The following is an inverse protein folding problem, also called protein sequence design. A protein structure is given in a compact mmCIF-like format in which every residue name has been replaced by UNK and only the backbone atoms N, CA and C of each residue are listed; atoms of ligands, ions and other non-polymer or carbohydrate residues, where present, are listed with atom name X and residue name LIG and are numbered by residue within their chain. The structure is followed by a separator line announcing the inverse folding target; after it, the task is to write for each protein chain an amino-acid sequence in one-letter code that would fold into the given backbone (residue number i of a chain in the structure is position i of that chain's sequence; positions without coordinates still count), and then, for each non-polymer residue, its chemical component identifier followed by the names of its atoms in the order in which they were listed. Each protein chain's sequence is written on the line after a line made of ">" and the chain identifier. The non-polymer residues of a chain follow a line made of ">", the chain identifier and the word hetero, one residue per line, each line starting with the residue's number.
data_IF_008025728251
#
_entry.id   IF_008025728251
#
_cell.length_a   1.000
_cell.length_b   1.000
_cell.length_c   1.000
_cell.angle_alpha   90.00
_cell.angle_beta   90.00
_cell.angle_gamma   90.00
#
_symmetry.space_group_name_H-M   'P 1'
#
loop_
_entity.id
_entity.type
_entity.pdbx_description
1 polymer ?
#
# COMPACT_ATOMS: atom_id res chain seq x y z
N UNK A 1 4.80 11.06 -32.93
CA UNK A 1 5.09 12.75 -32.80
C UNK A 1 3.82 13.77 -33.33
N UNK A 2 3.31 14.53 -32.47
CA UNK A 2 2.50 15.37 -32.69
C UNK A 2 3.27 17.43 -33.16
N UNK A 3 3.13 17.43 -34.40
CA UNK A 3 3.14 18.63 -34.85
C UNK A 3 3.07 19.90 -34.30
N UNK A 4 4.15 20.32 -33.37
CA UNK A 4 3.88 21.63 -32.40
C UNK A 4 3.12 22.86 -33.47
N UNK A 5 2.33 23.38 -33.54
CA UNK A 5 1.37 24.48 -34.28
C UNK A 5 1.95 25.40 -34.08
N UNK A 6 2.65 25.96 -34.62
CA UNK A 6 3.55 27.53 -34.42
C UNK A 6 2.31 28.16 -34.76
N UNK A 7 2.49 29.26 -34.00
CA UNK A 7 1.73 30.56 -34.28
C UNK A 7 1.68 31.50 -35.60
N UNK A 8 1.10 31.45 -36.02
CA UNK A 8 1.23 32.08 -37.78
C UNK A 8 1.15 34.06 -38.16
N UNK A 9 2.03 34.18 -38.80
CA UNK A 9 2.02 35.72 -38.47
C UNK A 9 1.18 36.44 -40.07
N UNK A 10 0.48 37.32 -39.62
CA UNK A 10 -0.12 38.09 -40.81
C UNK A 10 0.19 37.93 -41.99
N UNK A 11 1.29 37.97 -42.56
CA UNK A 11 1.39 37.20 -43.87
C UNK A 11 1.39 36.05 -44.37
N UNK A 12 1.16 35.12 -43.37
CA UNK A 12 0.91 33.30 -44.00
C UNK A 12 -1.15 33.63 -43.92
N UNK A 13 -1.84 34.69 -43.19
CA UNK A 13 -3.10 34.56 -44.09
C UNK A 13 -3.02 35.36 -44.93
N UNK A 14 -2.69 36.37 -45.17
CA UNK A 14 -2.52 37.14 -46.94
C UNK A 14 -2.10 36.19 -47.83
N UNK A 15 -1.32 35.63 -47.93
CA UNK A 15 -0.75 34.16 -48.80
C UNK A 15 -1.92 33.07 -48.57
N UNK A 16 -2.64 32.87 -47.97
CA UNK A 16 -3.36 31.93 -48.02
C UNK A 16 -4.94 32.79 -49.06
N UNK A 17 -5.40 33.85 -48.73
CA UNK A 17 -6.01 34.85 -49.34
C UNK A 17 -5.89 34.99 -51.15
N UNK A 18 -4.37 34.77 -50.88
CA UNK A 18 -4.17 35.58 -52.15
C UNK A 18 -3.86 34.23 -53.61
N UNK A 19 -3.41 33.26 -52.16
CA UNK A 19 -3.33 31.84 -53.25
C UNK A 19 -5.23 31.39 -53.78
N UNK A 20 -6.26 31.89 -52.95
CA UNK A 20 -7.01 31.50 -53.10
C UNK A 20 -8.00 32.46 -54.22
N UNK A 21 -7.38 33.71 -54.28
CA UNK A 21 -7.68 35.00 -54.94
C UNK A 21 -6.75 34.69 -56.83
N UNK A 22 -5.81 34.06 -56.82
CA UNK A 22 -5.37 33.11 -58.04
C UNK A 22 -5.42 32.08 -58.51
N UNK A 23 -6.56 31.43 -57.54
CA UNK A 23 -7.27 30.30 -58.24
C UNK A 23 -6.12 28.70 -58.96
N UNK A 24 -4.88 29.16 -57.95
CA UNK A 24 -3.55 27.79 -57.97
C UNK A 24 -3.84 26.98 -56.69
N UNK A 25 -4.83 26.02 -56.70
CA UNK A 25 -4.65 25.25 -55.33
C UNK A 25 -3.82 24.10 -55.11
N UNK A 26 -2.81 23.97 -55.98
CA UNK A 26 -2.09 23.33 -56.13
C UNK A 26 -0.34 23.43 -55.82
N UNK A 27 -0.45 25.38 -55.82
CA UNK A 27 1.09 25.64 -55.20
C UNK A 27 1.38 25.39 -53.36
N UNK A 28 2.57 25.18 -53.30
CA UNK A 28 2.83 25.07 -51.97
C UNK A 28 3.16 26.74 -51.19
N UNK A 29 2.82 26.58 -49.91
CA UNK A 29 3.00 28.02 -49.14
C UNK A 29 4.24 28.19 -49.18
N UNK A 30 5.36 27.42 -49.38
CA UNK A 30 7.05 27.72 -49.39
C UNK A 30 7.18 28.45 -51.19
N UNK A 31 6.59 27.90 -52.14
CA UNK A 31 6.33 28.93 -53.60
C UNK A 31 6.19 29.55 -53.78
N UNK A 32 4.85 30.14 -53.01
CA UNK A 32 4.29 30.79 -53.05
C UNK A 32 5.16 32.40 -52.19
N UNK A 33 5.66 32.15 -51.74
CA UNK A 33 6.35 33.01 -50.27
C UNK A 33 7.71 34.03 -51.32
N UNK A 34 8.40 32.77 -52.40
CA UNK A 34 9.60 32.96 -52.98
C UNK A 34 9.08 33.73 -54.83
N UNK A 35 7.60 34.04 -54.81
CA UNK A 35 7.16 34.02 -55.64
C UNK A 35 7.31 35.67 -55.42
N UNK A 36 8.24 37.13 -56.24
CA UNK A 36 8.35 38.38 -56.00
C UNK A 36 6.56 38.89 -56.13
N UNK A 37 5.86 38.65 -56.80
CA UNK A 37 4.26 39.51 -57.11
C UNK A 37 3.93 39.49 -55.41
N UNK A 38 3.87 38.13 -55.01
CA UNK A 38 3.43 38.10 -53.60
C UNK A 38 3.94 38.96 -52.61
N UNK A 39 5.10 39.31 -52.60
CA UNK A 39 5.98 40.52 -51.61
C UNK A 39 5.73 41.56 -51.94
N UNK A 40 5.61 41.83 -53.18
CA UNK A 40 5.45 43.31 -53.84
C UNK A 40 3.91 43.92 -53.56
N UNK A 41 2.86 42.80 -53.60
CA UNK A 41 1.46 43.23 -53.50
C UNK A 41 1.32 43.12 -51.55
N UNK A 42 1.93 42.45 -51.04
CA UNK A 42 1.91 42.75 -49.66
C UNK A 42 2.41 43.91 -49.07
N UNK A 43 3.88 44.73 -49.54
CA UNK A 43 4.47 45.81 -49.31
C UNK A 43 3.67 46.94 -49.71
N UNK A 44 2.55 46.65 -50.99
CA UNK A 44 1.66 47.84 -51.19
C UNK A 44 0.60 48.15 -51.20
N UNK A 45 0.50 46.66 -49.77
CA UNK A 45 -1.20 46.55 -49.42
C UNK A 45 -1.41 47.88 -48.73
N UNK A 46 -3.05 48.43 -48.84
CA UNK A 46 -3.46 49.23 -48.06
C UNK A 46 -3.23 49.10 -46.12
N UNK A 47 -3.27 50.20 -45.64
CA UNK A 47 -3.17 50.02 -43.42
C UNK A 47 -4.28 48.97 -43.52
N UNK A 48 -5.48 49.87 -43.91
CA UNK A 48 -6.87 48.78 -43.41
C UNK A 48 -6.94 47.32 -43.61
N UNK A 49 -6.41 46.75 -44.75
CA UNK A 49 -6.18 45.43 -45.19
C UNK A 49 -5.18 44.79 -44.32
N UNK A 50 -4.27 45.35 -43.84
CA UNK A 50 -2.64 44.95 -43.33
C UNK A 50 -3.53 44.91 -41.71
N UNK A 51 -4.29 45.59 -41.43
CA UNK A 51 -4.88 45.52 -40.01
C UNK A 51 -5.26 44.42 -39.87
N UNK A 52 -6.23 44.33 -40.67
CA UNK A 52 -7.28 42.90 -40.65
C UNK A 52 -6.43 41.36 -41.02
N UNK A 53 -5.43 41.37 -41.38
CA UNK A 53 -4.56 39.66 -40.94
C UNK A 53 -3.54 40.49 -39.92
N UNK A 54 -3.65 41.31 -39.65
CA UNK A 54 -2.40 41.38 -37.87
C UNK A 54 -3.12 40.93 -37.13
N UNK A 55 -4.77 41.57 -37.62
CA UNK A 55 -5.84 41.12 -35.98
C UNK A 55 -6.13 39.35 -35.78
N UNK A 56 -6.18 38.90 -37.41
CA UNK A 56 -6.02 37.20 -37.39
C UNK A 56 -4.83 36.65 -37.21
N UNK A 57 -3.60 37.22 -37.11
CA UNK A 57 -2.61 36.76 -36.60
C UNK A 57 -2.80 37.24 -34.83
N UNK A 58 -3.66 38.27 -34.57
CA UNK A 58 -3.03 38.58 -33.24
C UNK A 58 -4.26 37.09 -32.53
N UNK A 59 -5.38 36.49 -32.52
CA UNK A 59 -6.13 35.50 -32.44
C UNK A 59 -5.70 34.74 -32.62
N UNK A 60 -5.11 34.39 -33.67
CA UNK A 60 -4.47 32.72 -33.83
C UNK A 60 -3.57 32.89 -32.95
N UNK A 61 -2.73 33.41 -32.92
CA UNK A 61 -1.42 33.36 -31.32
C UNK A 61 -2.04 33.07 -30.01
N UNK A 62 -3.65 33.91 -30.07
CA UNK A 62 -4.36 33.60 -28.50
C UNK A 62 -4.45 32.37 -28.55
N UNK A 63 -5.20 31.77 -29.78
CA UNK A 63 -6.06 30.34 -29.62
C UNK A 63 -4.39 29.00 -29.73
N UNK A 64 -3.32 29.41 -30.44
CA UNK A 64 -1.87 28.57 -29.81
C UNK A 64 -1.75 28.81 -28.66
N UNK A 65 -1.83 30.22 -27.79
CA UNK A 65 -1.78 29.80 -26.44
C UNK A 65 -2.48 29.22 -25.49
N UNK A 66 -3.63 29.36 -25.52
CA UNK A 66 -4.78 28.47 -25.48
C UNK A 66 -4.71 27.14 -25.60
N UNK A 67 -4.27 26.31 -26.89
CA UNK A 67 -4.10 24.77 -26.90
C UNK A 67 -2.89 24.47 -26.19
N UNK A 68 -1.77 25.46 -25.71
CA UNK A 68 -0.36 25.29 -25.26
C UNK A 68 -0.85 24.54 -23.40
N UNK A 69 -1.85 25.66 -22.46
CA UNK A 69 -2.47 25.76 -21.55
C UNK A 69 -3.72 24.57 -21.17
N UNK A 70 -4.19 23.76 -22.87
CA UNK A 70 -4.76 22.60 -22.33
C UNK A 70 -4.12 21.47 -22.30
N UNK A 71 -2.77 21.13 -23.02
CA UNK A 71 -1.75 19.87 -23.24
C UNK A 71 -0.57 20.03 -22.08
N UNK A 72 -0.88 20.87 -21.50
CA UNK A 72 0.17 20.74 -20.54
C UNK A 72 0.30 19.10 -19.56
N UNK A 73 1.20 18.49 -19.65
CA UNK A 73 1.21 17.31 -18.78
C UNK A 73 1.19 18.03 -17.34
N UNK A 74 1.05 19.19 -16.88
CA UNK A 74 1.42 19.24 -15.29
C UNK A 74 -0.75 19.23 -15.17
N UNK A 75 -1.21 19.27 -15.64
CA UNK A 75 -2.79 19.17 -15.54
C UNK A 75 -3.52 17.95 -15.56
N UNK A 76 -2.99 17.17 -16.29
CA UNK A 76 -3.10 15.43 -16.19
C UNK A 76 -2.46 15.14 -14.76
N UNK A 77 -1.41 15.01 -14.62
CA UNK A 77 -0.27 14.48 -13.16
C UNK A 77 -1.71 15.66 -12.19
N UNK A 78 -1.91 16.66 -12.18
CA UNK A 78 -2.75 17.51 -11.01
C UNK A 78 -4.06 16.36 -11.05
N UNK A 79 -4.89 16.00 -11.98
CA UNK A 79 -5.85 15.41 -12.06
C UNK A 79 -5.57 13.79 -11.27
N UNK A 80 -4.70 13.48 -12.15
CA UNK A 80 -4.30 12.22 -11.21
C UNK A 80 -4.04 12.33 -9.76
N UNK A 81 -3.71 13.31 -9.44
CA UNK A 81 -3.28 13.60 -7.89
C UNK A 81 -4.32 13.96 -7.09
N UNK A 82 -5.20 14.37 -7.85
CA UNK A 82 -6.77 15.35 -7.23
C UNK A 82 -7.63 13.64 -7.00
N UNK A 83 -7.62 12.84 -7.90
CA UNK A 83 -8.08 11.58 -7.90
C UNK A 83 -7.49 10.73 -7.73
N UNK A 84 -6.52 10.42 -6.85
CA UNK A 84 -5.66 9.43 -5.76
C UNK A 84 -6.09 10.40 -4.55
N UNK A 85 -6.02 10.97 -4.12
CA UNK A 85 -6.26 12.09 -3.47
C UNK A 85 -7.85 11.77 -2.33
N UNK A 86 -8.49 11.82 -3.50
CA UNK A 86 -9.77 11.60 -3.23
C UNK A 86 -9.97 10.01 -2.86
N UNK A 87 -9.80 9.09 -3.71
CA UNK A 87 -9.88 7.56 -3.54
C UNK A 87 -8.65 7.17 -1.83
N UNK A 88 -7.76 8.07 -1.73
CA UNK A 88 -7.68 7.84 0.12
C UNK A 88 -8.52 8.29 0.82
N UNK A 89 -9.22 9.54 0.70
CA UNK A 89 -10.07 9.84 1.68
C UNK A 89 -11.66 8.82 2.14
N UNK A 90 -12.03 8.66 0.19
CA UNK A 90 -12.81 7.60 0.32
C UNK A 90 -12.56 6.62 1.35
N UNK A 91 -11.42 5.66 0.98
CA UNK A 91 -11.20 4.51 1.65
C UNK A 91 -10.82 4.57 3.34
N UNK A 92 -10.10 5.75 3.49
CA UNK A 92 -10.15 6.26 4.95
C UNK A 92 -11.82 6.26 5.49
N UNK A 93 -12.12 7.32 4.90
CA UNK A 93 -13.75 7.22 5.21
C UNK A 93 -14.30 5.67 5.59
N UNK A 94 -14.53 5.09 4.25
CA UNK A 94 -14.80 3.84 4.81
C UNK A 94 -14.44 2.86 5.82
N UNK A 95 -13.14 3.30 5.68
CA UNK A 95 -12.66 2.21 7.00
C UNK A 95 -13.16 2.59 8.34
N UNK A 96 -13.28 3.97 9.01
CA UNK A 96 -13.71 5.21 9.83
C UNK A 96 -15.05 4.42 9.97
N UNK A 97 -15.85 4.15 8.91
CA UNK A 97 -16.99 3.85 9.23
C UNK A 97 -17.33 2.54 9.51
N UNK A 98 -16.47 1.51 8.73
CA UNK A 98 -16.37 -0.26 9.13
C UNK A 98 -16.09 0.02 10.51
N UNK A 99 -15.02 0.19 11.13
CA UNK A 99 -14.68 -0.34 12.58
C UNK A 99 -15.28 0.15 13.22
N UNK A 100 -15.67 1.84 13.48
CA UNK A 100 -16.86 2.88 14.02
C UNK A 100 -18.53 1.65 14.37
N UNK A 101 -18.79 0.94 13.13
CA UNK A 101 -19.95 0.24 13.12
C UNK A 101 -19.81 -1.21 13.93
N UNK A 102 -18.97 -1.93 13.40
CA UNK A 102 -18.44 -3.23 14.26
C UNK A 102 -18.36 -3.27 15.45
N UNK A 103 -17.29 -2.41 15.89
CA UNK A 103 -17.02 -1.88 17.23
C UNK A 103 -18.46 -1.85 18.20
N UNK A 104 -19.33 -0.70 17.66
CA UNK A 104 -20.34 -0.25 18.59
C UNK A 104 -21.57 -1.35 18.19
N UNK A 105 -22.04 -1.63 17.22
CA UNK A 105 -22.64 -3.11 17.36
C UNK A 105 -21.99 -3.69 18.18
N UNK A 106 -20.41 -4.19 18.30
CA UNK A 106 -19.86 -4.94 19.08
C UNK A 106 -20.31 -4.72 20.55
N UNK A 107 -20.57 -3.37 20.82
CA UNK A 107 -20.79 -3.04 22.30
C UNK A 107 -22.44 -3.16 22.52
N UNK A 108 -23.02 -3.04 21.83
CA UNK A 108 -24.98 -2.89 21.92
C UNK A 108 -25.08 -4.34 22.02
N UNK A 109 -24.12 -5.26 21.55
CA UNK A 109 -25.02 -6.54 21.97
C UNK A 109 -24.10 -7.45 22.71
N UNK A 110 -23.51 -6.99 23.40
CA UNK A 110 -22.42 -7.55 24.36
C UNK A 110 -21.89 -8.66 24.03
N UNK A 111 -21.07 -8.23 22.73
CA UNK A 111 -20.49 -9.46 22.20
C UNK A 111 -18.91 -8.98 21.83
N UNK A 112 -18.74 -7.32 22.04
CA UNK A 112 -17.41 -7.18 22.11
C UNK A 112 -15.96 -7.66 22.30
N UNK A 113 -16.04 -9.16 23.36
CA UNK A 113 -15.08 -9.35 23.54
C UNK A 113 -14.87 -10.37 22.89
N UNK A 114 -15.93 -11.48 22.29
CA UNK A 114 -16.27 -12.24 21.21
C UNK A 114 -15.77 -11.95 19.87
N UNK A 115 -15.53 -10.54 19.92
CA UNK A 115 -14.97 -10.13 18.13
C UNK A 115 -13.79 -10.51 17.73
N UNK A 116 -14.02 -10.70 16.52
CA UNK A 116 -12.62 -11.65 15.65
C UNK A 116 -12.43 -10.71 15.25
N UNK A 117 -10.62 -9.89 15.02
CA UNK A 117 -10.01 -9.07 14.02
C UNK A 117 -9.01 -10.02 13.73
N UNK A 118 -8.81 -9.65 12.49
CA UNK A 118 -7.52 -10.28 11.63
C UNK A 118 -5.96 -9.58 11.72
N UNK A 119 -5.40 -9.67 11.87
CA UNK A 119 -3.90 -9.53 12.04
C UNK A 119 -2.94 -9.60 11.23
N UNK A 120 -1.90 -8.75 10.24
CA UNK A 120 -1.19 -9.02 9.46
C UNK A 120 0.06 -8.19 9.51
N UNK A 121 1.10 -9.20 9.03
CA UNK A 121 2.25 -8.56 9.59
C UNK A 121 3.11 -9.50 8.37
N UNK A 122 4.09 -8.13 7.75
CA UNK A 122 4.84 -8.77 6.59
C UNK A 122 6.12 -8.17 6.95
N UNK A 123 7.18 -9.05 7.05
CA UNK A 123 8.37 -8.57 6.92
C UNK A 123 9.25 -8.91 5.36
N UNK A 124 9.90 -7.62 4.73
CA UNK A 124 10.87 -8.05 3.52
C UNK A 124 12.13 -7.63 3.22
N UNK A 125 12.58 -8.41 2.20
CA UNK A 125 13.98 -8.32 1.56
C UNK A 125 14.70 -6.73 1.55
N UNK A 126 13.44 -6.44 0.64
CA UNK A 126 14.40 -5.09 -0.66
C UNK A 126 12.86 -4.32 -0.90
N UNK A 127 13.00 -3.05 -1.10
CA UNK A 127 11.94 -2.00 -1.20
C UNK A 127 12.09 -1.65 -2.83
N UNK A 128 11.73 -1.93 -3.93
CA UNK A 128 11.64 -1.11 -5.19
C UNK A 128 10.98 -0.39 -5.63
N UNK A 129 11.27 0.91 -5.87
CA UNK A 129 10.07 1.93 -6.26
C UNK A 129 10.54 1.88 -8.21
N UNK A 130 8.66 1.22 -8.38
CA UNK A 130 8.41 1.17 -9.34
C UNK A 130 7.57 2.53 -10.38
N UNK A 131 7.90 3.39 -9.77
CA UNK A 131 7.00 4.82 -9.73
C UNK A 131 6.98 5.89 -8.92
N UNK A 132 6.20 6.89 -9.41
CA UNK A 132 6.07 8.30 -8.16
C UNK A 132 5.27 7.51 -7.30
N UNK A 133 5.32 7.40 -5.88
CA UNK A 133 5.37 7.26 -4.71
C UNK A 133 4.63 5.49 -4.97
N UNK A 134 4.84 4.58 -5.50
CA UNK A 134 4.79 3.72 -5.49
C UNK A 134 6.10 2.21 -5.04
N UNK A 135 5.81 1.28 -4.06
CA UNK A 135 7.07 0.62 -3.72
C UNK A 135 6.53 -0.85 -4.06
N UNK A 136 7.70 -1.84 -4.54
CA UNK A 136 7.24 -3.13 -4.29
C UNK A 136 8.28 -3.32 -2.87
N UNK A 137 7.39 -4.26 -2.48
CA UNK A 137 8.54 -5.37 -1.16
C UNK A 137 8.69 -6.45 -1.45
N UNK A 138 9.74 -7.05 -1.73
CA UNK A 138 10.45 -8.87 -1.95
C UNK A 138 10.27 -9.28 -0.54
N UNK A 139 8.88 -9.58 -0.50
CA UNK A 139 8.29 -10.34 1.49
C UNK A 139 9.64 -11.67 1.69
N UNK A 140 9.94 -11.75 2.92
CA UNK A 140 10.79 -12.59 3.47
C UNK A 140 10.11 -13.85 4.66
N UNK A 141 9.04 -13.18 4.56
CA UNK A 141 7.96 -13.89 5.67
C UNK A 141 6.61 -12.81 6.30
N UNK A 142 5.93 -13.88 6.45
CA UNK A 142 4.17 -12.92 7.21
C UNK A 142 3.65 -13.89 8.13
N UNK A 143 2.96 -13.08 8.81
CA UNK A 143 2.06 -14.05 9.67
C UNK A 143 0.82 -12.92 9.51
N UNK A 144 -0.25 -14.30 9.45
CA UNK A 144 -1.82 -13.87 9.57
C UNK A 144 -2.26 -14.43 10.70
N UNK A 145 -3.22 -13.69 11.75
CA UNK A 145 -3.39 -14.34 13.02
C UNK A 145 -4.68 -13.51 13.41
N UNK A 146 -5.41 -14.39 14.12
CA UNK A 146 -7.17 -14.11 14.34
C UNK A 146 -6.92 -13.58 15.84
N UNK A 147 -7.57 -12.55 16.35
CA UNK A 147 -7.79 -11.39 17.47
C UNK A 147 -8.80 -11.37 18.04
N UNK A 148 -8.85 -12.18 19.52
CA UNK A 148 -10.59 -11.45 20.32
C UNK A 148 -9.81 -10.74 21.75
N UNK A 149 -10.84 -9.99 22.37
CA UNK A 149 -10.37 -9.53 23.35
C UNK A 149 -10.09 -10.69 24.40
N UNK A 150 -11.61 -11.21 24.16
CA UNK A 150 -11.45 -12.84 24.98
C UNK A 150 -10.56 -13.83 25.17
N UNK A 151 -9.90 -14.28 24.19
CA UNK A 151 -9.04 -15.01 24.01
C UNK A 151 -7.83 -14.91 23.35
N UNK A 152 -7.33 -13.34 23.34
CA UNK A 152 -5.83 -13.11 22.82
C UNK A 152 -5.73 -13.37 21.17
N UNK A 153 -4.75 -13.84 21.04
CA UNK A 153 -4.14 -13.85 19.78
C UNK A 153 -4.27 -15.47 19.30
N UNK A 154 -5.28 -16.08 18.43
CA UNK A 154 -5.43 -17.83 18.24
C UNK A 154 -4.90 -18.55 16.16
N UNK A 155 -5.15 -19.05 16.19
CA UNK A 155 -5.25 -19.66 14.28
C UNK A 155 -4.35 -18.61 13.64
N UNK A 156 -2.83 -18.64 14.15
CA UNK A 156 -2.13 -18.07 13.58
C UNK A 156 -1.70 -19.12 12.27
N UNK A 157 -1.60 -18.22 11.12
CA UNK A 157 -0.92 -18.61 9.78
C UNK A 157 0.21 -18.09 9.80
N UNK A 158 1.51 -18.63 9.41
CA UNK A 158 2.98 -17.99 9.41
C UNK A 158 3.50 -18.93 8.40
N UNK A 159 4.20 -18.04 7.48
CA UNK A 159 5.06 -18.40 6.59
C UNK A 159 6.44 -17.60 6.59
N UNK A 160 7.82 -18.58 6.41
CA UNK A 160 8.71 -17.97 5.81
C UNK A 160 8.78 -17.93 4.54
N UNK A 161 9.60 -17.04 3.87
CA UNK A 161 9.34 -16.90 2.23
C UNK A 161 10.52 -17.20 1.07
N UNK A 162 10.79 -17.73 0.29
CA UNK A 162 11.83 -18.41 -0.41
C UNK A 162 11.39 -17.44 -1.97
N UNK A 163 11.73 -16.48 -2.06
CA UNK A 163 12.12 -15.28 -3.07
C UNK A 163 13.37 -15.45 -4.23
N UNK A 164 12.75 -14.89 -5.24
CA UNK A 164 14.22 -14.57 -6.08
C UNK A 164 14.09 -13.22 -6.15
N UNK A 165 15.85 -13.12 -5.44
CA UNK A 165 15.72 -11.36 -5.39
C UNK A 165 16.35 -10.90 -6.59
N UNK A 166 15.85 -9.71 -7.18
CA UNK A 166 16.27 -9.12 -8.96
C UNK A 166 17.45 -8.72 -8.44
N UNK A 167 17.95 -8.82 -9.49
CA UNK A 167 19.53 -8.09 -9.89
C UNK A 167 19.53 -6.36 -9.72
N UNK A 168 20.63 -6.55 -8.52
CA UNK A 168 20.67 -5.11 -8.03
C UNK A 168 19.92 -4.45 -6.85
N UNK A 169 19.20 -5.57 -6.06
CA UNK A 169 18.53 -5.36 -4.92
C UNK A 169 19.23 -6.58 -3.59
N UNK A 170 20.56 -7.17 -4.63
CA UNK A 170 20.88 -8.36 -3.62
C UNK A 170 21.64 -7.40 -1.99
N UNK A 171 22.31 -6.57 -2.48
CA UNK A 171 22.98 -5.87 -1.14
C UNK A 171 21.82 -5.65 -0.27
N UNK A 172 20.90 -5.12 -0.45
CA UNK A 172 19.93 -4.41 0.30
C UNK A 172 19.36 -5.09 0.84
N UNK A 173 18.75 -6.82 0.31
CA UNK A 173 18.72 -7.83 0.97
C UNK A 173 18.90 -8.56 1.71
N UNK A 174 20.38 -8.41 1.93
CA UNK A 174 21.47 -8.71 3.07
C UNK A 174 21.61 -7.86 3.95
N UNK A 175 21.52 -6.70 3.70
CA UNK A 175 21.41 -5.43 4.88
C UNK A 175 20.22 -5.50 5.59
N UNK A 176 19.01 -5.69 5.24
CA UNK A 176 17.77 -5.26 5.59
C UNK A 176 17.52 -6.97 6.10
N UNK A 177 17.86 -8.00 5.94
CA UNK A 177 18.03 -9.43 6.35
C UNK A 177 18.98 -9.24 7.88
N UNK A 178 20.04 -8.52 7.68
CA UNK A 178 20.90 -8.47 9.00
C UNK A 178 20.65 -8.19 10.05
N UNK A 179 19.88 -6.98 9.38
CA UNK A 179 19.39 -5.56 10.88
C UNK A 179 18.07 -5.90 10.93
N UNK A 180 17.45 -6.85 10.73
CA UNK A 180 16.00 -7.03 11.31
C UNK A 180 15.62 -8.17 11.26
N UNK A 181 14.80 -9.38 10.40
CA UNK A 181 14.45 -10.76 10.38
C UNK A 181 15.50 -11.50 10.17
N UNK A 182 16.33 -11.60 10.37
CA UNK A 182 18.34 -12.48 10.28
C UNK A 182 17.37 -13.56 9.17
N UNK A 183 16.64 -13.69 8.40
CA UNK A 183 16.20 -14.68 7.43
C UNK A 183 17.35 -14.71 6.23
N UNK A 184 17.98 -15.89 5.65
CA UNK A 184 18.92 -15.91 4.89
C UNK A 184 17.88 -15.78 3.02
N UNK A 185 18.52 -14.79 2.62
CA UNK A 185 18.13 -14.41 1.36
C UNK A 185 17.76 -15.58 0.14
N UNK A 186 18.53 -16.95 0.28
CA UNK A 186 18.47 -17.90 -0.34
C UNK A 186 17.83 -19.19 0.28
N UNK A 187 16.80 -18.81 1.71
CA UNK A 187 16.43 -19.32 2.59
C UNK A 187 15.53 -20.80 1.57
N UNK A 188 16.26 -21.70 1.75
CA UNK A 188 15.14 -23.63 0.26
C UNK A 188 14.26 -24.02 1.37
N UNK A 189 13.88 -23.59 2.41
CA UNK A 189 13.16 -24.26 3.13
C UNK A 189 11.73 -23.19 3.38
N UNK A 190 12.10 -22.01 3.29
CA UNK A 190 11.17 -20.82 2.24
C UNK A 190 10.15 -21.52 1.70
N UNK A 191 8.94 -21.58 1.86
CA UNK A 191 7.95 -21.41 0.84
C UNK A 191 7.87 -20.33 -0.47
N UNK A 192 7.69 -20.95 -1.38
CA UNK A 192 7.55 -20.43 -2.81
C UNK A 192 6.67 -20.16 -3.85
N UNK A 193 5.60 -21.18 -3.00
CA UNK A 193 4.33 -21.05 -3.57
C UNK A 193 3.25 -20.33 -3.23
N UNK A 194 3.19 -19.08 -4.01
CA UNK A 194 2.27 -18.20 -3.62
C UNK A 194 0.58 -18.56 -3.73
N UNK A 195 0.64 -19.32 -4.65
CA UNK A 195 -0.83 -19.58 -5.39
C UNK A 195 -1.41 -20.63 -3.79
N UNK A 196 -0.49 -21.53 -3.53
CA UNK A 196 -0.52 -22.28 -2.22
C UNK A 196 -0.66 -21.77 -0.78
N UNK A 197 0.30 -20.47 -1.07
CA UNK A 197 0.10 -19.48 -0.02
C UNK A 197 -1.41 -19.03 -0.20
N UNK A 198 -1.87 -18.31 -0.78
CA UNK A 198 -3.19 -17.85 -0.98
C UNK A 198 -4.22 -18.75 -0.70
N UNK A 199 -4.26 -20.26 -1.11
CA UNK A 199 -5.04 -21.41 -0.89
C UNK A 199 -5.49 -21.35 0.53
N UNK A 200 -3.94 -21.24 1.60
CA UNK A 200 -4.21 -21.58 3.30
C UNK A 200 -4.41 -20.39 3.84
N UNK A 201 -4.46 -19.12 2.70
CA UNK A 201 -4.94 -17.92 3.63
C UNK A 201 -6.73 -17.69 3.57
N UNK A 202 -6.71 -17.79 2.30
CA UNK A 202 -8.51 -17.92 1.60
C UNK A 202 -9.02 -18.90 2.89
N UNK A 203 -8.47 -19.99 3.02
CA UNK A 203 -8.94 -21.08 4.16
C UNK A 203 -9.06 -20.39 5.59
N UNK A 204 -8.35 -19.82 5.80
CA UNK A 204 -8.69 -18.93 7.19
C UNK A 204 -9.91 -17.58 6.77
N UNK A 205 -9.64 -17.09 5.87
CA UNK A 205 -10.76 -16.30 6.05
C UNK A 205 -12.00 -16.63 5.43
N UNK A 206 -12.17 -17.42 5.27
CA UNK A 206 -13.61 -18.09 4.74
C UNK A 206 -14.51 -18.29 5.83
N UNK A 207 -14.31 -18.27 6.82
CA UNK A 207 -15.20 -18.41 7.81
C UNK A 207 -15.65 -17.19 8.54
N UNK A 208 -15.30 -16.39 8.37
CA UNK A 208 -15.41 -14.68 8.32
C UNK A 208 -16.15 -13.71 7.40
N UNK A 209 -15.87 -14.65 6.08
CA UNK A 209 -16.46 -14.19 4.53
C UNK A 209 -17.99 -13.28 4.69
N UNK A 210 -18.33 -12.29 4.77
CA UNK A 210 -19.85 -11.55 5.01
C UNK A 210 -19.59 -11.22 3.44
N UNK A 211 -21.19 -11.63 2.50
CA UNK A 211 -21.60 -11.50 1.64
C UNK A 211 -20.77 -12.43 0.59
N UNK A 212 -19.73 -11.44 -0.11
CA UNK A 212 -18.68 -11.50 -1.39
C UNK A 212 -17.48 -11.28 -0.92
N UNK A 213 -17.24 -10.60 0.15
CA UNK A 213 -15.82 -9.86 0.41
C UNK A 213 -14.98 -10.61 1.87
N UNK A 214 -14.22 -10.57 1.57
CA UNK A 214 -12.93 -11.32 3.28
C UNK A 214 -12.98 -10.45 4.21
N UNK A 215 -13.50 -10.89 5.16
CA UNK A 215 -13.01 -9.54 6.13
C UNK A 215 -11.95 -8.96 6.03
N UNK A 216 -11.91 -7.79 6.82
CA UNK A 216 -10.78 -6.70 6.61
C UNK A 216 -9.62 -7.31 7.57
N UNK A 217 -8.28 -7.32 7.02
CA UNK A 217 -6.73 -7.56 7.62
C UNK A 217 -6.27 -6.21 8.19
N UNK A 218 -5.97 -6.69 9.46
CA UNK A 218 -5.82 -4.86 9.79
C UNK A 218 -4.06 -5.16 10.22
N UNK A 219 -3.71 -4.06 9.99
CA UNK A 219 -2.01 -3.91 10.39
C UNK A 219 -1.36 -2.76 10.35
N UNK A 220 -0.27 -2.34 10.89
CA UNK A 220 0.06 -0.70 10.85
C UNK A 220 0.88 -0.44 9.95
N UNK A 221 0.48 1.09 9.85
CA UNK A 221 0.59 2.01 8.72
C UNK A 221 1.68 1.72 8.06
N UNK A 222 2.84 1.43 8.74
CA UNK A 222 3.83 0.93 8.18
C UNK A 222 4.34 0.11 7.27
N UNK A 223 3.48 -0.92 7.87
CA UNK A 223 3.84 -2.16 6.81
C UNK A 223 2.80 -2.32 5.54
N UNK A 224 1.62 -1.48 5.56
CA UNK A 224 0.70 -1.64 4.81
C UNK A 224 0.78 -1.71 3.27
N UNK A 225 1.73 -1.11 2.60
CA UNK A 225 2.90 -1.62 1.24
C UNK A 225 3.04 -2.91 1.16
N UNK A 226 3.63 -3.39 2.28
CA UNK A 226 4.75 -4.61 2.37
C UNK A 226 3.79 -5.92 2.41
N UNK A 227 2.87 -5.48 3.07
CA UNK A 227 1.31 -6.56 3.09
C UNK A 227 0.26 -6.48 1.89
N UNK A 228 0.11 -5.31 1.30
CA UNK A 228 -0.38 -5.27 -0.80
C UNK A 228 0.46 -5.99 -1.28
N UNK A 229 1.96 -5.66 -1.62
CA UNK A 229 2.79 -6.36 -1.94
C UNK A 229 2.59 -7.90 -2.17
N UNK A 230 2.62 -8.08 -0.85
CA UNK A 230 2.06 -10.23 -0.40
C UNK A 230 1.03 -10.23 -1.29
N UNK A 231 -0.43 -9.80 -1.22
CA UNK A 231 -1.21 -10.02 -1.42
C UNK A 231 -1.42 -9.84 -3.02
N UNK A 232 -0.98 -8.89 -3.63
CA UNK A 232 -1.01 -8.62 -5.20
C UNK A 232 -0.06 -9.87 -5.55
N UNK A 233 1.06 -10.41 -5.17
CA UNK A 233 1.51 -11.68 -5.53
C UNK A 233 0.99 -12.99 -5.02
N UNK A 234 0.40 -12.67 -4.05
CA UNK A 234 -0.50 -14.30 -3.61
C UNK A 234 -1.81 -14.40 -4.83
N UNK A 235 -2.72 -13.03 -5.19
CA UNK A 235 -3.51 -13.16 -6.25
C UNK A 235 -2.88 -13.15 -7.56
N UNK A 236 -2.03 -12.48 -8.09
CA UNK A 236 -1.44 -12.98 -9.37
C UNK A 236 -1.25 -14.28 -9.38
N UNK A 237 -0.88 -15.08 -8.67
CA UNK A 237 -0.61 -16.61 -8.80
C UNK A 237 -1.83 -17.17 -8.50
N UNK A 238 -2.90 -17.37 -8.22
CA UNK A 238 -3.99 -17.42 -8.00
C UNK A 238 -5.27 -17.01 -9.22
N UNK A 239 -4.35 -16.46 -10.04
CA UNK A 239 -5.19 -15.44 -11.23
C UNK A 239 -6.77 -15.15 -10.56
N UNK A 240 -6.79 -14.19 -9.19
CA UNK A 240 -7.72 -13.60 -8.38
C UNK A 240 -6.98 -11.85 -8.74
N UNK A 241 -8.59 -11.14 -7.94
CA UNK A 241 -8.20 -9.66 -8.15
C UNK A 241 -8.19 -9.22 -6.47
N UNK A 242 -6.71 -7.84 -6.13
CA UNK A 242 -6.51 -7.74 -5.26
C UNK A 242 -7.32 -7.14 -4.58
N UNK A 243 -8.77 -6.61 -5.22
CA UNK A 243 -10.03 -5.60 -4.70
C UNK A 243 -10.98 -7.30 -3.79
N UNK A 244 -10.42 -8.24 -3.88
CA UNK A 244 -11.41 -8.88 -2.49
C UNK A 244 -10.64 -8.99 -1.25
N UNK A 245 -9.50 -8.09 -1.17
CA UNK A 245 -8.92 -7.97 0.10
C UNK A 245 -8.91 -6.17 0.50
N UNK A 246 -9.08 -5.98 2.01
CA UNK A 246 -9.12 -4.66 2.25
C UNK A 246 -8.05 -4.85 3.85
N UNK A 247 -7.51 -4.21 3.26
CA UNK A 247 -6.22 -3.82 4.78
C UNK A 247 -6.40 -2.10 5.34
N UNK A 248 -6.61 -2.28 6.46
CA UNK A 248 -7.11 -1.93 7.74
C UNK A 248 -5.76 -1.31 8.30
N UNK A 249 -6.10 -0.06 8.78
CA UNK A 249 -5.09 0.46 10.15
C UNK A 249 -5.15 -0.29 11.62
N UNK A 250 -4.73 -1.08 12.04
CA UNK A 250 -4.67 -1.72 13.40
C UNK A 250 -4.67 0.00 14.46
N UNK A 251 -3.87 0.88 13.72
CA UNK A 251 -3.70 1.82 15.07
C UNK A 251 -5.58 2.52 14.92
N UNK A 252 -6.27 2.67 14.00
CA UNK A 252 -7.36 2.99 13.88
C UNK A 252 -8.55 1.68 14.35
N UNK A 253 -8.64 0.86 14.61
CA UNK A 253 -9.21 -0.28 15.16
C UNK A 253 -8.91 -0.18 16.91
N UNK A 254 -7.83 0.24 17.43
CA UNK A 254 -7.06 0.42 18.54
C UNK A 254 -7.78 1.66 19.08
N UNK A 255 -7.39 2.53 18.65
CA UNK A 255 -8.34 4.08 18.95
C UNK A 255 -9.68 3.79 19.18
N UNK A 256 -10.65 2.89 18.64
CA UNK A 256 -11.84 3.02 18.31
C UNK A 256 -12.24 1.77 19.18
N UNK A 257 -11.44 1.27 19.01
CA UNK A 257 -12.00 0.11 20.03
C UNK A 257 -11.59 0.29 21.60
N UNK A 258 -10.66 1.03 21.85
CA UNK A 258 -10.65 1.65 23.39
C UNK A 258 -11.26 2.91 23.86
N UNK A 259 -11.59 3.60 22.89
CA UNK A 259 -12.51 5.05 23.44
C UNK A 259 -13.52 4.53 23.68
N UNK A 260 -14.74 3.18 22.73
CA UNK A 260 -15.90 2.89 22.98
C UNK A 260 -15.69 1.98 24.37
N UNK A 261 -14.77 1.80 24.81
CA UNK A 261 -14.60 0.65 26.04
C UNK A 261 -14.61 1.34 27.34
N UNK A 262 -13.56 2.46 27.19
CA UNK A 262 -13.86 3.76 27.91
C UNK A 262 -14.95 4.48 28.54
N UNK A 263 -15.26 4.71 27.16
CA UNK A 263 -16.93 5.32 27.55
C UNK A 263 -17.66 4.72 28.11
N UNK A 264 -18.09 3.42 28.40
CA UNK A 264 -18.69 2.77 29.45
C UNK A 264 -18.21 2.85 30.75
N UNK A 265 -16.42 3.17 30.99
CA UNK A 265 -16.08 3.39 32.50
C UNK A 265 -15.79 4.62 33.07
N UNK A 266 -16.20 6.03 32.12
CA UNK A 266 -15.83 6.91 32.15
C UNK A 266 -14.52 8.11 32.62
N UNK A 267 -13.78 6.88 31.56
CA UNK A 267 -12.08 7.51 31.14
C UNK A 267 -12.31 8.06 30.20
N UNK A 268 -10.63 8.80 29.95
CA UNK A 268 -10.75 9.52 28.65
C UNK A 268 -10.28 8.60 27.41
N UNK A 269 -10.87 9.30 26.42
CA UNK A 269 -10.41 9.29 25.20
C UNK A 269 -9.11 9.48 24.29
N UNK A 270 -8.27 8.46 23.82
CA UNK A 270 -7.42 8.68 23.19
C UNK A 270 -7.32 9.18 21.66
N UNK A 271 -6.43 10.26 21.07
CA UNK A 271 -6.66 10.54 19.61
C UNK A 271 -5.90 9.34 19.02
N UNK A 272 -6.09 9.26 17.73
CA UNK A 272 -5.09 8.66 16.87
C UNK A 272 -3.48 8.98 16.99
N UNK A 273 -3.26 9.53 17.29
CA UNK A 273 -1.72 9.97 17.28
C UNK A 273 -0.66 9.07 18.31
N UNK A 274 -2.20 9.19 19.82
CA UNK A 274 -1.67 8.14 20.92
C UNK A 274 -1.82 6.66 20.10
N UNK A 275 -2.54 6.36 19.85
CA UNK A 275 -2.43 4.97 18.82
C UNK A 275 -1.44 4.61 18.20
N UNK A 276 -0.61 5.39 17.57
CA UNK A 276 0.57 5.40 16.67
C UNK A 276 1.59 5.50 17.07
N UNK A 277 1.77 6.15 18.09
CA UNK A 277 2.94 5.94 19.60
C UNK A 277 2.67 4.87 20.29
N UNK A 278 1.90 4.17 20.69
CA UNK A 278 1.81 3.13 21.67
C UNK A 278 2.29 1.89 20.80
N UNK A 279 1.40 1.91 19.25
CA UNK A 279 2.37 0.64 18.34
C UNK A 279 3.78 0.90 18.07
N UNK A 280 4.24 2.26 18.02
CA UNK A 280 5.97 2.42 17.81
C UNK A 280 6.21 2.51 18.56
N UNK A 281 5.84 2.32 19.93
CA UNK A 281 7.08 1.83 21.23
C UNK A 281 7.14 0.62 21.41
N UNK A 282 6.55 -0.17 20.68
CA UNK A 282 6.11 -1.87 20.88
C UNK A 282 6.89 -2.60 22.06
N UNK A 283 6.32 -2.25 23.22
CA UNK A 283 6.52 -2.45 24.25
C UNK A 283 6.78 -3.59 24.80
N UNK A 284 6.33 -4.68 24.34
CA UNK A 284 6.51 -5.96 24.26
C UNK A 284 7.38 -7.01 23.51
N UNK A 285 8.76 -6.23 22.84
CA UNK A 285 9.08 -6.61 21.82
C UNK A 285 10.32 -7.22 22.40
N UNK A 286 10.85 -7.21 23.53
CA UNK A 286 11.87 -8.00 24.27
C UNK A 286 11.28 -9.78 24.94
N UNK A 287 10.00 -9.96 24.45
CA UNK A 287 8.80 -11.26 25.17
C UNK A 287 9.25 -12.23 24.26
N UNK A 288 10.35 -12.95 25.08
CA UNK A 288 10.48 -14.46 24.69
C UNK A 288 9.25 -15.37 24.57
N UNK A 289 9.19 -16.71 23.55
CA UNK A 289 8.52 -17.69 23.23
C UNK A 289 7.90 -16.74 21.92
N UNK A 290 7.31 -15.52 21.73
CA UNK A 290 6.20 -15.41 20.92
C UNK A 290 6.80 -15.99 19.15
N UNK A 291 7.99 -15.66 19.10
CA UNK A 291 8.38 -15.70 17.32
C UNK A 291 8.35 -17.29 16.86
N UNK A 292 8.59 -17.38 15.66
CA UNK A 292 8.36 -18.86 14.75
C UNK A 292 9.73 -20.01 15.06
N UNK A 293 9.25 -20.90 14.85
CA UNK A 293 10.25 -22.23 15.28
C UNK A 293 12.00 -21.54 14.86
N UNK A 294 11.97 -20.87 13.25
CA UNK A 294 13.43 -20.50 13.19
C UNK A 294 13.50 -19.50 14.06
N UNK A 295 13.51 -18.44 14.16
CA UNK A 295 13.40 -17.36 15.48
C UNK A 295 13.55 -17.81 16.77
N UNK A 296 13.10 -18.78 16.66
CA UNK A 296 13.33 -19.56 18.83
C UNK A 296 14.69 -20.28 18.51
N UNK A 297 15.72 -20.48 17.40
CA UNK A 297 16.69 -20.80 17.27
C UNK A 297 17.73 -19.57 17.34
N UNK A 298 17.31 -18.24 16.38
CA UNK A 298 17.91 -17.37 16.65
C UNK A 298 18.04 -16.52 17.89
N UNK A 299 19.52 -16.05 18.65
CA UNK A 299 19.60 -15.56 19.97
C UNK A 299 18.60 -14.12 20.11
N UNK A 300 18.62 -13.56 19.01
CA UNK A 300 17.38 -12.08 18.97
C UNK A 300 16.81 -12.06 17.17
N UNK A 301 16.73 -12.55 16.93
CA UNK A 301 15.49 -12.80 15.45
C UNK A 301 13.93 -12.82 15.80
N UNK A 302 13.75 -13.07 17.63
CA UNK A 302 12.19 -13.06 17.09
C UNK A 302 11.57 -12.16 17.32
N UNK A 303 12.12 -10.72 18.09
CA UNK A 303 11.20 -9.20 17.91
C UNK A 303 11.16 -8.93 16.58
N UNK A 304 11.82 -9.24 14.72
CA UNK A 304 11.40 -8.85 14.00
C UNK A 304 10.46 -10.01 13.43
N UNK A 305 10.35 -11.44 13.95
CA UNK A 305 9.60 -12.62 13.75
C UNK A 305 7.87 -11.99 13.24
N UNK A 306 7.35 -11.82 11.94
CA UNK A 306 5.85 -11.62 11.72
C UNK A 306 4.91 -12.07 12.96
N UNK A 307 5.05 -13.43 12.98
CA UNK A 307 4.60 -13.97 14.65
C UNK A 307 4.57 -13.69 15.89
N UNK A 308 5.86 -12.79 15.83
CA UNK A 308 5.79 -12.44 17.24
C UNK A 308 5.39 -10.75 17.32
N UNK A 309 5.28 -10.31 16.39
CA UNK A 309 4.78 -9.31 15.77
C UNK A 309 3.37 -8.96 16.01
N UNK A 310 2.77 -9.97 15.32
CA UNK A 310 1.12 -9.89 15.27
C UNK A 310 0.50 -10.54 16.53
N UNK A 311 1.61 -11.17 17.31
CA UNK A 311 1.21 -11.49 18.67
C UNK A 311 1.53 -10.34 20.03
N UNK A 312 2.40 -10.11 19.16
CA UNK A 312 2.69 -8.17 20.53
C UNK A 312 1.72 -7.27 20.25
N UNK A 313 1.02 -7.09 19.09
CA UNK A 313 0.31 -6.23 19.02
C UNK A 313 -1.40 -6.73 19.71
N UNK A 314 -1.43 -7.96 19.36
CA UNK A 314 -2.56 -8.69 20.89
C UNK A 314 -1.98 -7.90 21.99
N UNK A 315 -1.10 -8.06 22.64
CA UNK A 315 -0.64 -7.92 23.80
C UNK A 315 -1.15 -6.60 23.95
N UNK A 316 -0.54 -5.44 23.16
CA UNK A 316 -0.87 -4.22 23.35
C UNK A 316 -2.45 -3.60 23.33
N UNK A 317 -3.39 -3.99 22.58
CA UNK A 317 -4.56 -3.88 22.70
C UNK A 317 -5.25 -4.60 24.44
N UNK A 318 -5.04 -6.01 24.24
CA UNK A 318 -5.42 -6.26 25.52
C UNK A 318 -4.57 -5.97 27.02
N UNK A 319 -3.22 -4.85 27.10
CA UNK A 319 -3.01 -4.69 27.89
C UNK A 319 -4.09 -3.20 28.25
N UNK A 320 -4.87 -2.31 27.59
CA UNK A 320 -5.35 -1.05 27.17
C UNK A 320 -7.27 -1.75 27.71
N UNK A 321 -7.34 -2.38 27.03
CA UNK A 321 -8.82 -2.71 26.83
C UNK A 321 -8.75 -4.05 27.41
N UNK A 322 -8.82 -4.96 28.37
CA UNK A 322 -9.20 -6.08 28.56
C UNK A 322 -9.16 -5.44 30.25
N UNK A 323 -8.84 -4.72 30.99
CA UNK A 323 -9.09 -4.35 32.33
C UNK A 323 -9.91 -3.57 32.33
N UNK A 324 -10.62 -2.76 31.74
CA UNK A 324 -11.83 -2.01 31.48
C UNK A 324 -13.45 -2.41 31.17
N UNK A 325 -13.01 -4.06 30.29
CA UNK A 325 -14.20 -4.50 30.17
C UNK A 325 -14.01 -5.88 31.46
N UNK A 326 -13.48 -5.74 32.45
CA UNK A 326 -13.06 -7.11 33.37
C UNK A 326 -13.39 -8.56 32.79
N UNK A 327 -11.95 -8.29 31.82
CA UNK A 327 -11.91 -9.67 31.16
C UNK A 327 -10.85 -10.34 32.23
N UNK A 328 -9.96 -11.27 32.40
CA UNK A 328 -9.45 -11.94 33.30
C UNK A 328 -8.14 -12.45 32.15
N UNK A 329 -7.57 -11.33 32.79
CA UNK A 329 -6.07 -11.32 31.50
C UNK A 329 -5.60 -12.85 31.69
N UNK A 330 -5.05 -14.07 31.03
CA UNK A 330 -4.21 -15.08 30.92
C UNK A 330 -2.75 -14.41 30.32
N UNK A 331 -2.15 -15.31 31.12
CA UNK A 331 -0.55 -15.37 30.44
C UNK A 331 -0.53 -16.16 29.39
N UNK A 332 0.46 -15.77 28.61
CA UNK A 332 0.51 -16.32 27.33
C UNK A 332 -0.54 -15.91 26.23
N UNK A 333 -1.42 -15.61 26.25
CA UNK A 333 -2.81 -15.08 25.94
C UNK A 333 -2.96 -13.46 25.48
N UNK A 334 -2.93 -12.98 26.87
CA UNK A 334 -3.51 -11.46 26.82
C UNK A 334 -1.99 -10.95 27.45
N UNK A 335 -1.15 -11.47 27.73
CA UNK A 335 -0.11 -10.87 27.55
C UNK A 335 1.29 -11.69 28.12
N UNK A 336 2.75 -11.13 27.69
CA UNK A 336 3.75 -12.05 28.22
C UNK A 336 3.58 -13.10 28.53
N UNK A 337 4.16 -14.23 28.58
CA UNK A 337 4.81 -15.73 29.87
C UNK A 337 6.29 -14.58 30.07
N UNK A 338 5.78 -15.11 31.63
CA UNK A 338 7.09 -14.45 31.98
C UNK A 338 8.02 -15.55 32.49
N UNK A 339 7.86 -16.81 32.06
CA UNK A 339 8.78 -18.14 32.22
C UNK A 339 9.41 -18.02 30.86
N UNK A 340 10.85 -17.83 30.85
CA UNK A 340 11.20 -18.32 29.91
C UNK A 340 11.71 -20.10 30.10
N UNK A 341 10.76 -20.81 29.52
CA UNK A 341 11.23 -22.02 29.88
C UNK A 341 12.24 -22.76 29.42
N UNK A 342 13.40 -22.61 30.27
CA UNK A 342 14.80 -23.24 30.42
C UNK A 342 14.59 -24.68 30.43
N UNK A 343 13.14 -25.59 30.80
CA UNK A 343 12.80 -26.58 30.85
C UNK A 343 12.15 -27.65 29.55
N UNK A 344 12.36 -28.00 29.04
CA UNK A 344 11.89 -29.49 28.62
C UNK A 344 12.90 -30.13 27.72
N UNK A 345 13.98 -30.33 27.33
CA UNK A 345 14.46 -31.62 26.54
C UNK A 345 14.70 -32.72 27.61
N UNK A 346 13.09 -33.32 27.18
CA UNK A 346 13.41 -34.40 27.02
C UNK A 346 14.04 -35.73 26.23
N UNK A 347 14.85 -36.24 26.73
CA UNK A 347 16.44 -36.70 26.35
C UNK A 347 15.63 -38.39 25.18
N UNK A 348 14.61 -37.95 24.50
CA UNK A 348 14.17 -38.54 24.00
C UNK A 348 13.86 -39.52 22.62
N UNK A 349 14.97 -38.24 21.92
CA UNK A 349 15.10 -38.23 20.44
C UNK A 349 16.56 -38.08 19.81
N UNK A 350 17.25 -38.60 20.60
CA UNK A 350 18.96 -38.53 19.96
C UNK A 350 18.98 -39.93 18.88
N UNK A 351 18.44 -40.73 19.46
CA UNK A 351 18.69 -42.05 18.79
C UNK A 351 18.60 -42.60 17.53
N UNK A 352 17.37 -41.51 17.08
CA UNK A 352 16.95 -42.00 15.43
C UNK A 352 17.51 -41.33 13.97
N UNK A 353 18.51 -39.67 14.93
CA UNK A 353 18.93 -39.05 13.47
C UNK A 353 20.92 -39.45 13.25
N UNK A 354 21.67 -40.01 14.36
CA UNK A 354 22.45 -40.58 14.37
C UNK A 354 22.76 -41.93 13.69
N UNK A 355 21.76 -42.74 13.58
CA UNK A 355 21.07 -44.09 12.70
C UNK A 355 21.55 -43.67 11.21
N UNK A 356 21.19 -42.34 10.63
CA UNK A 356 20.91 -42.14 9.14
C UNK A 356 22.36 -41.26 8.47
N UNK A 357 23.40 -41.20 9.10
CA UNK A 357 24.68 -40.23 8.57
C UNK A 357 26.03 -41.70 8.70
N UNK A 358 25.80 -42.73 8.58
CA UNK A 358 26.71 -44.11 8.37
C UNK A 358 26.64 -44.46 6.84
#
# INVERSE_FOLDING_TARGET
>A
MSTKSKAKNAYYFFMRDWRAEQNTPHRSFEEIAADPRCNEEWKNLPSIRRDQYEALAKENKILCQRSLSKNSASRKNLREIEEQEKREEEFRHNMLQYVSSVVSMGLKHDNLETLKFLFIHVNWFYIKSIGMNKYEYGPAEFAVAEFSLKNGIQNVYHEILNITIPLGWMREAIETSKETHQIPVNFSEGESDFCLMYTKLVKLLESYKTENKFPPLFTVESTTNAVNSLLLMMTEAANRSIDEFQVYSLETLFAELRNVIVRKTEGQSIPLVIAEIEFGKDIFNFTPGAGCYFHKLLDNGSQYCSKSVVTRWGYTICDYCCIHMNIDMVEGVHYPNSRVDHQQWNDNGIDEVSARME
#
